data_IF_843511177105
#
_entry.id   IF_843511177105
#
_cell.length_a   1.000
_cell.length_b   1.000
_cell.length_c   1.000
_cell.angle_alpha   90.00
_cell.angle_beta   90.00
_cell.angle_gamma   90.00
#
_symmetry.space_group_name_H-M   'P 1'
#
loop_
_entity.id
_entity.type
_entity.pdbx_description
1 polymer ?
#
# COMPACT_ATOMS: atom_id res chain seq x y z
N UNK A 1 -1.49 -1.78 -8.49
CA UNK A 1 -0.25 -1.75 -8.34
C UNK A 1 -0.25 -1.26 -7.10
N UNK A 2 0.53 -1.57 -5.93
CA UNK A 2 0.66 -1.07 -4.22
C UNK A 2 1.59 -0.13 -3.68
N UNK A 3 1.70 1.19 -3.35
CA UNK A 3 2.79 1.93 -3.33
C UNK A 3 2.44 2.65 -1.40
N UNK A 4 3.62 2.02 -0.66
CA UNK A 4 3.68 2.15 1.04
C UNK A 4 5.14 2.85 1.74
N UNK A 5 4.13 3.88 1.77
CA UNK A 5 5.55 4.92 2.78
C UNK A 5 5.49 5.03 3.95
N UNK A 6 6.88 4.00 4.77
CA UNK A 6 6.75 3.66 5.83
C UNK A 6 7.43 4.46 7.15
N UNK A 7 6.97 6.39 6.62
CA UNK A 7 7.35 7.30 7.32
C UNK A 7 6.45 8.19 7.62
N UNK A 8 5.77 7.87 8.79
CA UNK A 8 4.48 9.17 9.14
C UNK A 8 5.01 10.31 8.52
N UNK A 9 6.49 10.82 8.57
CA UNK A 9 6.81 12.20 8.66
C UNK A 9 6.53 12.79 7.23
N UNK A 10 7.13 11.81 6.61
CA UNK A 10 6.78 12.44 5.12
C UNK A 10 5.56 11.62 4.28
N UNK A 11 4.75 12.05 5.12
CA UNK A 11 3.11 12.08 4.49
C UNK A 11 2.64 13.13 3.54
N UNK A 12 3.22 14.44 3.91
CA UNK A 12 3.16 15.15 2.78
C UNK A 12 3.71 15.07 1.33
N UNK A 13 5.20 14.56 1.83
CA UNK A 13 5.90 14.59 0.39
C UNK A 13 5.45 13.65 -0.69
N UNK A 14 5.28 11.97 0.24
CA UNK A 14 4.94 11.10 -0.38
C UNK A 14 3.70 11.38 -1.46
N UNK A 15 2.53 11.96 -0.33
CA UNK A 15 1.48 12.56 -1.07
C UNK A 15 2.18 13.01 -2.45
N UNK A 16 2.75 13.76 -2.52
CA UNK A 16 2.76 15.44 -3.21
C UNK A 16 3.82 13.94 -4.85
N UNK A 17 4.36 13.23 -4.09
CA UNK A 17 5.37 12.40 -5.08
C UNK A 17 4.51 11.49 -5.83
N UNK A 18 3.58 11.01 -4.74
CA UNK A 18 2.73 9.80 -5.28
C UNK A 18 1.76 10.62 -6.88
N UNK A 19 1.26 11.81 -6.18
CA UNK A 19 0.27 12.47 -6.78
C UNK A 19 1.14 12.85 -7.93
N UNK A 20 2.19 13.40 -8.36
CA UNK A 20 3.14 13.82 -9.45
C UNK A 20 3.64 12.87 -10.33
N UNK A 21 4.15 11.64 -9.66
CA UNK A 21 4.21 10.31 -10.52
C UNK A 21 2.73 9.50 -11.61
N UNK A 22 2.08 9.64 -10.79
CA UNK A 22 0.62 9.68 -12.17
C UNK A 22 -0.14 10.81 -12.54
N UNK A 23 0.62 11.94 -12.43
CA UNK A 23 -0.32 13.29 -12.50
C UNK A 23 -1.24 13.31 -13.97
N UNK A 24 -1.08 12.28 -14.89
CA UNK A 24 -1.88 12.26 -16.04
C UNK A 24 -3.28 11.96 -15.96
N UNK A 25 -3.70 10.87 -14.81
CA UNK A 25 -5.06 10.27 -14.55
C UNK A 25 -5.71 10.63 -13.42
N UNK A 26 -6.75 10.58 -13.25
CA UNK A 26 -7.91 11.02 -11.78
C UNK A 26 -7.34 10.73 -10.39
N UNK A 27 -7.03 11.91 -9.91
CA UNK A 27 -6.46 11.48 -8.75
C UNK A 27 -7.79 11.28 -7.02
N UNK A 28 -7.61 10.84 -6.34
CA UNK A 28 -9.04 10.33 -5.47
C UNK A 28 -8.14 10.03 -4.36
N UNK A 29 -8.32 11.39 -3.55
CA UNK A 29 -8.07 11.43 -1.88
C UNK A 29 -8.81 11.00 -0.64
N UNK A 30 -8.70 9.33 -0.31
CA UNK A 30 -9.05 9.24 0.64
C UNK A 30 -8.44 9.30 2.10
N UNK A 31 -7.68 9.84 2.11
CA UNK A 31 -6.74 10.14 3.30
C UNK A 31 -7.64 10.85 5.04
N UNK A 32 -8.94 11.38 4.28
CA UNK A 32 -9.65 11.89 5.77
C UNK A 32 -11.47 10.87 5.80
N UNK A 33 -11.29 9.89 4.77
CA UNK A 33 -12.13 8.61 5.04
C UNK A 33 -11.86 7.73 6.20
N UNK A 34 -12.96 7.69 7.08
CA UNK A 34 -12.90 6.53 8.21
C UNK A 34 -12.44 5.15 7.58
N UNK A 35 -11.80 4.76 8.36
CA UNK A 35 -11.11 3.18 7.90
C UNK A 35 -12.23 2.43 7.79
N UNK A 36 -13.47 2.37 8.43
CA UNK A 36 -14.42 1.58 8.29
C UNK A 36 -15.11 1.59 7.28
N UNK A 37 -14.83 2.72 6.76
CA UNK A 37 -15.84 3.41 5.49
C UNK A 37 -15.12 2.99 4.08
N UNK A 38 -13.25 2.88 3.98
CA UNK A 38 -12.68 2.61 2.88
C UNK A 38 -12.95 1.52 2.35
N UNK A 39 -13.77 0.47 2.52
CA UNK A 39 -13.42 -0.72 1.90
C UNK A 39 -15.11 -0.45 1.48
N UNK A 40 -16.04 0.30 1.46
CA UNK A 40 -17.15 0.31 0.43
C UNK A 40 -16.91 1.27 -0.93
N UNK A 41 -16.55 2.61 0.07
CA UNK A 41 -15.43 3.86 -1.13
C UNK A 41 -14.48 3.02 -2.12
N UNK A 42 -13.73 2.32 -1.62
CA UNK A 42 -12.91 1.47 -2.90
C UNK A 42 -13.87 0.55 -3.55
N UNK A 43 -14.56 0.34 -2.75
CA UNK A 43 -15.49 -1.01 -4.00
C UNK A 43 -16.20 0.15 -5.34
N UNK A 44 -16.93 1.39 -4.78
CA UNK A 44 -17.27 2.04 -5.58
C UNK A 44 -16.61 2.48 -6.69
N UNK A 45 -14.95 2.89 -6.41
CA UNK A 45 -14.12 3.39 -7.32
C UNK A 45 -13.73 2.08 -8.20
N UNK A 46 -13.96 0.74 -7.38
CA UNK A 46 -13.78 -0.11 -8.53
C UNK A 46 -14.47 -0.32 -9.60
N UNK A 47 -15.88 -0.42 -9.50
CA UNK A 47 -17.16 -0.36 -9.93
C UNK A 47 -17.46 0.80 -11.12
N UNK A 48 -17.03 2.20 -10.53
CA UNK A 48 -17.57 3.12 -11.85
C UNK A 48 -16.21 4.25 -12.59
N UNK A 49 -14.88 3.30 -11.71
CA UNK A 49 -13.67 4.44 -12.54
C UNK A 49 -13.24 3.32 -13.30
N UNK A 50 -12.82 3.60 -14.84
CA UNK A 50 -11.80 3.02 -15.67
C UNK A 50 -10.64 3.14 -15.16
N UNK A 51 -9.79 4.40 -15.39
CA UNK A 51 -8.74 4.99 -14.72
C UNK A 51 -8.58 5.74 -14.06
N UNK A 52 -7.44 5.44 -12.30
CA UNK A 52 -7.62 6.60 -11.44
C UNK A 52 -6.39 5.92 -10.81
N UNK A 53 -5.59 6.66 -9.87
CA UNK A 53 -5.41 6.63 -8.63
C UNK A 53 -5.58 6.84 -7.45
N UNK A 54 -5.51 6.24 -6.47
CA UNK A 54 -6.14 6.35 -5.04
C UNK A 54 -5.25 6.22 -3.67
N UNK A 55 -4.98 7.73 -3.31
CA UNK A 55 -4.33 7.86 -2.02
C UNK A 55 -5.13 7.62 -0.37
N UNK A 56 -5.11 5.89 0.27
CA UNK A 56 -5.68 5.76 1.22
C UNK A 56 -5.44 7.11 2.37
N UNK A 57 -3.79 7.86 2.78
CA UNK A 57 -3.77 8.01 3.83
C UNK A 57 -3.27 7.25 4.63
N UNK A 58 -3.02 7.47 5.95
CA UNK A 58 -2.76 6.95 6.87
C UNK A 58 -3.55 5.40 6.96
N UNK A 59 -2.84 4.29 7.06
CA UNK A 59 -3.32 2.59 7.09
C UNK A 59 -2.34 2.18 7.72
N UNK A 60 -2.97 0.94 8.93
CA UNK A 60 -2.19 -0.52 9.43
C UNK A 60 -3.26 -1.07 9.15
N UNK A 61 -3.37 -1.57 8.12
CA UNK A 61 -4.36 -2.69 7.62
C UNK A 61 -4.64 -3.49 8.62
N UNK A 62 -3.63 -4.32 8.99
CA UNK A 62 -3.67 -5.22 10.05
C UNK A 62 -4.13 -5.03 11.72
N UNK A 63 -4.56 -3.83 11.58
CA UNK A 63 -5.02 -3.12 13.13
C UNK A 63 -6.42 -2.58 12.89
N UNK A 64 -6.41 -1.68 11.49
CA UNK A 64 -7.52 -0.69 11.26
C UNK A 64 -8.54 -0.90 10.20
N UNK A 65 -8.14 -2.29 9.98
CA UNK A 65 -9.42 -3.02 9.15
C UNK A 65 -9.65 -4.50 9.52
N UNK A 66 -11.21 -4.43 9.05
CA UNK A 66 -11.23 -6.59 9.19
C UNK A 66 -11.31 -6.64 8.50
N UNK A 67 -10.70 -8.34 7.83
CA UNK A 67 -10.77 -9.21 7.72
C UNK A 67 -11.64 -9.11 5.94
N UNK A 68 -12.81 -8.81 6.19
CA UNK A 68 -13.56 -8.66 4.84
C UNK A 68 -13.22 -7.25 4.51
N UNK A 69 -12.77 -6.18 5.18
CA UNK A 69 -12.34 -5.27 4.49
C UNK A 69 -11.56 -5.04 4.01
N UNK A 70 -10.16 -6.08 4.40
CA UNK A 70 -9.26 -6.09 3.44
C UNK A 70 -8.77 -6.72 2.25
N UNK A 71 -9.87 -8.20 2.53
CA UNK A 71 -10.37 -8.47 0.80
C UNK A 71 -10.99 -7.52 -0.17
N UNK A 72 -11.86 -6.63 0.38
CA UNK A 72 -12.78 -5.71 -0.81
C UNK A 72 -11.80 -4.39 -0.96
N UNK A 73 -10.81 -4.42 -0.10
CA UNK A 73 -9.89 -3.04 -0.77
C UNK A 73 -8.75 -3.92 -1.61
N UNK A 74 -8.52 -4.96 -1.60
CA UNK A 74 -7.28 -5.83 -2.47
C UNK A 74 -7.96 -5.98 -3.85
N UNK A 75 -9.38 -5.82 -4.02
CA UNK A 75 -9.92 -5.70 -5.26
C UNK A 75 -9.18 -4.01 -6.45
N UNK A 76 -9.28 -3.30 -5.44
CA UNK A 76 -8.56 -1.85 -4.88
C UNK A 76 -7.67 -1.97 -5.46
N UNK A 77 -6.70 -2.25 -5.19
CA UNK A 77 -4.99 -1.90 -5.73
C UNK A 77 -4.66 -3.09 -6.79
N UNK A 78 -5.55 -4.17 -7.08
CA UNK A 78 -5.46 -5.24 -8.18
C UNK A 78 -5.48 -4.16 -9.24
N UNK A 79 -6.78 -3.26 -9.44
CA UNK A 79 -7.24 -2.51 -10.82
C UNK A 79 -6.09 -1.29 -11.09
N UNK A 80 -5.99 -0.45 -9.80
CA UNK A 80 -5.63 0.88 -9.52
C UNK A 80 -3.91 0.86 -9.09
N UNK A 81 -3.95 1.89 -9.27
CA UNK A 81 -2.11 2.60 -8.50
C UNK A 81 -2.77 3.24 -6.86
N UNK A 82 -2.78 2.32 -5.58
CA UNK A 82 -3.19 2.90 -4.74
C UNK A 82 -1.88 3.34 -3.55
N UNK A 83 -1.54 4.16 -3.46
CA UNK A 83 -0.53 5.12 -2.00
C UNK A 83 -0.82 5.11 -0.60
N UNK A 84 -0.52 4.42 0.05
CA UNK A 84 -0.66 4.76 1.82
C UNK A 84 0.67 5.02 2.54
N UNK A 85 0.57 5.28 3.60
CA UNK A 85 1.39 5.95 4.59
C UNK A 85 1.18 4.60 5.44
N UNK A 86 1.75 3.66 6.45
CA UNK A 86 1.64 2.93 7.51
C UNK A 86 3.29 2.75 8.04
N UNK A 87 2.98 2.89 9.42
CA UNK A 87 4.32 2.48 10.30
C UNK A 87 4.94 1.62 10.60
N UNK A 88 3.98 0.47 10.34
CA UNK A 88 4.29 -0.83 10.84
C UNK A 88 3.85 -2.11 9.87
N UNK A 89 5.21 -1.87 8.56
CA UNK A 89 5.14 -2.89 7.80
C UNK A 89 4.54 -4.32 7.79
N UNK A 90 4.35 -4.71 9.25
CA UNK A 90 4.06 -5.93 9.95
C UNK A 90 2.62 -5.98 10.08
N UNK A 91 1.79 -4.67 10.15
CA UNK A 91 0.34 -4.65 10.07
C UNK A 91 -0.09 -4.80 8.56
N UNK A 92 0.75 -4.99 7.23
CA UNK A 92 0.21 -5.11 6.29
C UNK A 92 -0.11 -6.62 5.89
N UNK A 93 -1.15 -7.55 5.50
CA UNK A 93 -1.35 -8.57 5.36
C UNK A 93 -0.80 -9.49 4.12
N UNK A 94 -0.35 -10.31 4.47
CA UNK A 94 0.79 -11.08 3.40
C UNK A 94 0.47 -11.23 1.70
N UNK A 95 -1.30 -11.15 1.94
CA UNK A 95 -1.92 -11.00 0.46
C UNK A 95 -1.82 -9.87 -0.10
N UNK A 96 -1.89 -8.64 0.59
CA UNK A 96 -1.41 -7.41 0.00
C UNK A 96 0.59 -7.31 -0.36
N UNK A 97 1.16 -7.90 0.70
CA UNK A 97 2.45 -7.77 0.20
C UNK A 97 2.82 -8.44 -1.17
N UNK A 98 2.52 -9.45 -1.55
CA UNK A 98 2.12 -10.32 -2.77
C UNK A 98 1.96 -9.28 -4.33
N UNK A 99 1.37 -8.19 -3.71
CA UNK A 99 0.77 -6.93 -4.86
C UNK A 99 1.54 -5.79 -4.80
N UNK A 100 2.24 -5.48 -4.05
CA UNK A 100 3.02 -4.73 -2.99
C UNK A 100 4.24 -4.22 -4.68
N UNK A 101 4.02 -3.35 -5.26
CA UNK A 101 5.29 -2.74 -6.34
C UNK A 101 6.69 -2.22 -5.45
N UNK A 102 6.40 -1.29 -4.65
CA UNK A 102 7.06 0.05 -4.33
C UNK A 102 7.14 0.10 -2.50
N UNK A 103 7.74 -0.26 -2.21
CA UNK A 103 7.85 0.25 -0.47
C UNK A 103 9.31 1.76 -0.49
N UNK A 104 8.38 2.76 -0.03
CA UNK A 104 8.98 4.14 0.57
C UNK A 104 9.56 3.74 1.72
N UNK A 105 10.77 3.47 2.00
CA UNK A 105 11.31 3.41 3.27
C UNK A 105 12.69 4.41 3.22
N UNK A 106 12.90 5.35 4.46
CA UNK A 106 14.30 5.95 5.04
C UNK A 106 14.79 5.02 5.48
N UNK A 107 14.57 4.23 6.41
CA UNK A 107 15.79 3.40 6.42
C UNK A 107 16.02 2.05 5.79
N UNK A 108 16.47 1.37 6.11
CA UNK A 108 16.35 -0.32 5.90
C UNK A 108 15.36 -0.85 6.71
N UNK A 109 14.37 -1.66 6.00
CA UNK A 109 13.53 -2.42 7.14
C UNK A 109 13.89 -3.50 7.55
N UNK A 110 15.58 -3.76 7.74
CA UNK A 110 16.20 -4.69 8.68
C UNK A 110 17.26 -3.29 9.48
N UNK A 111 17.08 -2.94 10.67
CA UNK A 111 18.16 -1.90 11.28
C UNK A 111 18.05 -2.73 12.23
N UNK A 112 17.56 -3.57 12.95
CA UNK A 112 18.09 -4.48 13.80
C UNK A 112 18.61 -6.18 13.33
N UNK A 113 18.12 -6.21 12.17
CA UNK A 113 18.76 -8.16 11.16
C UNK A 113 20.11 -7.83 10.99
N UNK A 114 21.12 -8.16 11.91
CA UNK A 114 22.57 -9.07 11.12
C UNK A 114 21.66 -9.94 9.77
N UNK A 115 22.38 -9.81 8.89
CA UNK A 115 21.90 -11.27 7.81
C UNK A 115 22.17 -12.42 8.02
N UNK A 116 20.90 -12.84 9.08
CA UNK A 116 20.85 -14.57 9.44
C UNK A 116 19.70 -14.34 8.18
N UNK A 117 20.15 -14.51 6.99
CA UNK A 117 19.62 -15.48 6.21
C UNK A 117 18.68 -16.70 6.62
N UNK A 118 17.39 -16.43 6.83
CA UNK A 118 16.56 -17.71 6.80
C UNK A 118 16.05 -17.89 5.51
N UNK A 119 16.98 -19.44 5.25
CA UNK A 119 16.73 -20.34 4.47
C UNK A 119 15.65 -20.89 4.59
N UNK A 120 14.43 -20.37 4.13
CA UNK A 120 13.36 -20.81 4.19
C UNK A 120 12.86 -21.56 2.42
N UNK A 121 13.84 -21.77 1.95
CA UNK A 121 13.72 -22.94 0.72
C UNK A 121 13.21 -22.60 -0.45
N UNK A 122 12.73 -21.48 -0.75
CA UNK A 122 12.48 -21.35 -1.59
C UNK A 122 13.83 -20.69 -2.73
N UNK A 123 13.81 -20.99 -4.05
CA UNK A 123 14.85 -20.89 -5.09
C UNK A 123 15.62 -19.24 -5.45
N UNK A 124 16.64 -19.57 -5.27
CA UNK A 124 16.99 -17.93 -5.77
C UNK A 124 17.13 -18.51 -7.42
N UNK A 125 16.43 -17.71 -7.87
CA UNK A 125 16.43 -17.54 -9.35
C UNK A 125 17.55 -16.60 -9.86
N UNK A 126 18.47 -17.08 -9.95
CA UNK A 126 19.78 -16.72 -11.00
C UNK A 126 18.97 -16.25 -12.11
N UNK A 127 19.64 -14.77 -12.04
CA UNK A 127 19.82 -14.24 -13.70
C UNK A 127 21.16 -13.62 -13.45
N UNK A 128 21.66 -13.74 -15.31
CA UNK A 128 22.45 -14.50 -15.55
C UNK A 128 23.75 -14.46 -15.51
#
# INVERSE_FOLDING_TARGET
MLYVCTDIQDFHTFKSFFKETYGKSTFLDLSTVPASKLAEEGLAIVDHHSDCYVFLGYLEPGWMLEGPHQVQLRKLFRKFNVGFVCKYVDSIPFSWKNGTEIVYTKSPLNQYGSPNTLNDGCALQHQP
#
